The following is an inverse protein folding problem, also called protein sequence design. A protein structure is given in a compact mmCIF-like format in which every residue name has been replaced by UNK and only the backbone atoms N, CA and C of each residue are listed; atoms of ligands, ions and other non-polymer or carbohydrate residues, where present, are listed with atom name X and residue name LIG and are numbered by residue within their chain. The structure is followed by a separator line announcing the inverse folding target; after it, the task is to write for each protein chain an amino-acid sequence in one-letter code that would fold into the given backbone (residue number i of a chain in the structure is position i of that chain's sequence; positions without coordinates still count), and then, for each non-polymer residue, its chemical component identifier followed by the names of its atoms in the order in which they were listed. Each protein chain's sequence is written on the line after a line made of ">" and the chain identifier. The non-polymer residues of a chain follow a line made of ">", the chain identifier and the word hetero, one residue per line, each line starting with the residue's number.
data_IF_456193163777
#
_entry.id   IF_456193163777
#
_cell.length_a   1.000
_cell.length_b   1.000
_cell.length_c   1.000
_cell.angle_alpha   90.00
_cell.angle_beta   90.00
_cell.angle_gamma   90.00
#
_symmetry.space_group_name_H-M   'P 1'
#
loop_
_entity.id
_entity.type
_entity.pdbx_description
1 polymer ?
#
# COMPACT_ATOMS: atom_id res chain seq x y z
N UNK A 1 3.37 -32.45 37.30
CA UNK A 1 2.13 -31.83 36.65
C UNK A 1 1.70 -32.67 35.83
N UNK A 2 0.39 -33.41 35.86
CA UNK A 2 -0.24 -33.91 34.53
C UNK A 2 -0.41 -32.81 33.07
N UNK A 3 0.27 -33.14 32.29
CA UNK A 3 -0.66 -32.13 31.35
C UNK A 3 -1.59 -32.43 31.15
N UNK A 4 -2.70 -31.38 31.28
CA UNK A 4 -4.41 -31.15 30.30
C UNK A 4 -4.38 -31.58 28.72
N UNK A 5 -4.66 -32.72 29.31
CA UNK A 5 -5.04 -32.89 27.40
C UNK A 5 -6.14 -31.95 26.89
N UNK A 6 -5.42 -31.31 26.02
CA UNK A 6 -6.55 -30.36 25.61
C UNK A 6 -7.24 -31.02 24.61
N UNK A 7 -8.54 -30.94 25.09
CA UNK A 7 -9.89 -31.19 24.15
C UNK A 7 -9.74 -30.81 22.74
N UNK A 8 -9.63 -31.88 21.43
CA UNK A 8 -9.67 -31.57 20.47
C UNK A 8 -11.00 -31.30 19.81
N UNK A 9 -10.70 -29.35 18.85
CA UNK A 9 -11.81 -28.69 18.99
C UNK A 9 -13.20 -29.65 18.14
N UNK A 10 -14.23 -29.82 18.62
CA UNK A 10 -15.58 -29.95 17.98
C UNK A 10 -15.67 -29.56 16.69
N UNK A 11 -15.83 -29.97 16.04
CA UNK A 11 -15.89 -29.03 14.72
C UNK A 11 -17.71 -29.98 14.43
N UNK A 12 -18.35 -28.34 14.04
CA UNK A 12 -19.91 -29.39 13.14
C UNK A 12 -19.62 -29.88 11.83
N UNK A 13 -20.60 -31.24 11.35
CA UNK A 13 -20.58 -31.49 10.25
C UNK A 13 -20.19 -30.53 9.15
N UNK A 14 -20.33 -29.63 9.11
CA UNK A 14 -20.20 -28.61 7.98
C UNK A 14 -18.56 -27.87 8.08
N UNK A 15 -18.28 -28.06 9.26
CA UNK A 15 -16.98 -27.64 9.19
C UNK A 15 -15.87 -28.55 9.11
N UNK A 16 -16.71 -29.82 9.18
CA UNK A 16 -15.57 -30.99 9.31
C UNK A 16 -15.13 -31.01 7.91
N UNK A 17 -16.01 -31.04 6.56
CA UNK A 17 -15.89 -31.03 5.21
C UNK A 17 -15.23 -29.94 5.08
N UNK A 18 -14.82 -28.98 5.65
CA UNK A 18 -14.15 -27.92 4.82
C UNK A 18 -12.57 -28.06 5.81
N UNK A 19 -12.28 -28.81 6.83
CA UNK A 19 -10.60 -29.29 7.52
C UNK A 19 -10.11 -29.44 6.36
N UNK A 20 -8.64 -28.70 6.40
CA UNK A 20 -7.98 -28.72 5.83
C UNK A 20 -6.85 -29.47 6.69
N UNK A 21 -6.71 -30.78 6.04
CA UNK A 21 -5.05 -31.80 7.08
C UNK A 21 -4.08 -31.95 6.09
N UNK A 22 -3.01 -31.41 7.33
CA UNK A 22 -1.57 -31.95 6.19
C UNK A 22 -1.42 -33.69 6.32
N UNK A 23 -0.44 -34.05 5.63
CA UNK A 23 0.02 -35.33 5.04
C UNK A 23 0.04 -36.39 6.29
N UNK A 24 0.05 -35.77 7.84
CA UNK A 24 -0.01 -36.89 8.71
C UNK A 24 -1.57 -36.27 9.53
N UNK A 25 -2.72 -36.18 8.86
CA UNK A 25 -3.78 -36.03 9.03
C UNK A 25 -4.52 -35.06 9.98
N UNK A 26 -3.36 -34.09 10.24
CA UNK A 26 -3.98 -33.17 11.19
C UNK A 26 -4.33 -31.61 11.15
N UNK A 27 -5.55 -31.06 11.50
CA UNK A 27 -6.58 -30.42 10.87
C UNK A 27 -4.97 -28.80 10.97
N UNK A 28 -5.02 -28.33 9.95
CA UNK A 28 -4.21 -26.96 10.17
C UNK A 28 -4.93 -26.20 9.66
N UNK A 29 -6.57 -26.23 9.40
CA UNK A 29 -7.30 -24.83 9.05
C UNK A 29 -8.48 -25.38 8.31
N UNK A 30 -9.56 -24.22 8.37
CA UNK A 30 -10.79 -24.28 7.84
C UNK A 30 -10.99 -23.71 6.36
N UNK A 31 -11.13 -24.37 5.28
CA UNK A 31 -11.66 -23.81 4.01
C UNK A 31 -12.67 -22.81 4.33
N UNK A 32 -12.78 -21.19 3.81
CA UNK A 32 -14.20 -20.43 4.11
C UNK A 32 -14.96 -20.98 3.27
N UNK A 33 -16.29 -20.54 3.71
CA UNK A 33 -17.50 -20.70 3.40
C UNK A 33 -17.49 -20.29 1.54
N UNK A 34 -17.49 -20.77 1.03
CA UNK A 34 -17.84 -19.72 -0.71
C UNK A 34 -18.96 -20.91 -1.30
N UNK A 35 -20.07 -20.50 -0.70
CA UNK A 35 -21.36 -20.93 -1.09
C UNK A 35 -21.81 -19.73 -1.49
N UNK A 36 -22.52 -19.55 -2.49
CA UNK A 36 -23.39 -18.14 -3.20
C UNK A 36 -24.13 -18.26 -2.45
N UNK A 37 -24.94 -17.30 -1.43
CA UNK A 37 -25.94 -17.50 -0.79
C UNK A 37 -27.53 -16.33 -1.44
N UNK A 38 -28.29 -16.67 -1.45
CA UNK A 38 -28.91 -15.41 -2.05
C UNK A 38 -28.61 -13.88 -1.35
N UNK A 39 -28.44 -13.62 -0.01
CA UNK A 39 -27.60 -12.58 0.23
C UNK A 39 -26.59 -11.84 -0.21
N UNK A 40 -25.76 -12.85 -0.22
CA UNK A 40 -23.96 -12.82 -0.79
C UNK A 40 -24.07 -12.34 -2.22
N UNK A 41 -25.40 -13.10 -3.14
CA UNK A 41 -25.99 -12.13 -4.67
C UNK A 41 -26.19 -11.07 -4.81
N UNK A 42 -27.35 -10.89 -3.80
CA UNK A 42 -27.36 -9.47 -4.14
C UNK A 42 -26.87 -8.69 -3.46
N UNK A 43 -25.89 -8.84 -2.07
CA UNK A 43 -24.67 -7.44 -2.43
C UNK A 43 -24.03 -7.47 -3.17
N UNK A 44 -23.36 -8.61 -4.12
CA UNK A 44 -22.89 -8.10 -5.20
C UNK A 44 -23.53 -7.62 -6.42
N UNK A 45 -24.89 -7.90 -6.46
CA UNK A 45 -25.48 -7.24 -7.82
C UNK A 45 -25.75 -5.86 -7.41
N UNK A 46 -26.14 -5.60 -5.87
CA UNK A 46 -26.37 -3.85 -5.59
C UNK A 46 -24.46 -3.48 -5.84
N UNK A 47 -23.79 -3.95 -5.47
CA UNK A 47 -21.91 -3.46 -5.76
C UNK A 47 -22.04 -2.85 -7.09
N UNK A 48 -22.08 -3.70 -7.78
CA UNK A 48 -21.99 -3.61 -9.63
C UNK A 48 -23.08 -2.83 -9.70
N UNK A 49 -24.07 -2.93 -9.75
CA UNK A 49 -25.31 -1.67 -10.28
C UNK A 49 -25.02 -0.60 -9.57
N UNK A 50 -24.30 -0.26 -8.13
CA UNK A 50 -24.21 1.34 -7.91
C UNK A 50 -22.37 1.32 -9.02
N UNK A 51 -21.90 0.61 -8.79
CA UNK A 51 -20.57 0.58 -9.92
C UNK A 51 -20.84 0.82 -11.19
N UNK A 52 -21.75 0.71 -11.98
CA UNK A 52 -21.98 0.56 -13.30
C UNK A 52 -23.01 2.17 -12.98
N UNK A 53 -23.54 2.36 -12.08
CA UNK A 53 -24.01 3.40 -12.22
C UNK A 53 -22.89 4.95 -11.70
N UNK A 54 -22.10 4.67 -11.10
CA UNK A 54 -20.89 5.33 -10.96
C UNK A 54 -20.04 6.01 -12.22
N UNK A 55 -19.96 4.92 -12.72
CA UNK A 55 -19.65 4.80 -14.11
C UNK A 55 -19.98 5.59 -15.33
N UNK A 56 -21.80 5.87 -15.23
CA UNK A 56 -22.39 6.43 -15.71
C UNK A 56 -22.38 8.00 -15.98
N UNK A 57 -22.10 7.96 -14.36
CA UNK A 57 -22.30 9.42 -13.90
C UNK A 57 -21.45 10.46 -14.48
N UNK A 58 -20.13 9.30 -14.06
CA UNK A 58 -18.61 10.29 -14.33
C UNK A 58 -18.33 10.16 -15.72
N UNK A 59 -18.80 9.19 -16.72
CA UNK A 59 -18.54 8.78 -18.28
C UNK A 59 -19.72 9.39 -18.80
N UNK A 60 -20.33 9.80 -19.14
CA UNK A 60 -21.70 9.95 -19.87
C UNK A 60 -22.71 11.05 -19.33
N UNK A 61 -22.56 11.34 -17.92
CA UNK A 61 -23.30 12.58 -17.71
C UNK A 61 -22.32 13.67 -17.84
N UNK A 62 -22.30 14.05 -18.82
CA UNK A 62 -21.04 15.27 -18.83
C UNK A 62 -21.27 17.16 -18.59
N UNK A 63 -21.28 17.31 -17.80
CA UNK A 63 -21.80 18.73 -17.42
C UNK A 63 -21.37 19.35 -15.86
N UNK A 64 -21.83 20.35 -15.92
CA UNK A 64 -20.90 21.41 -14.53
C UNK A 64 -21.95 20.32 -13.29
N UNK A 65 -22.23 19.68 -13.34
CA UNK A 65 -22.95 19.13 -12.00
C UNK A 65 -22.90 17.62 -11.78
N UNK A 66 -21.80 17.35 -12.55
CA UNK A 66 -20.80 16.08 -11.20
C UNK A 66 -20.91 15.90 -10.08
N UNK A 67 -21.17 15.44 -9.30
CA UNK A 67 -21.39 15.28 -8.10
C UNK A 67 -19.59 14.43 -7.44
N UNK A 68 -19.03 14.71 -6.85
CA UNK A 68 -17.71 14.48 -6.47
C UNK A 68 -18.17 12.98 -5.55
N UNK A 69 -19.29 12.70 -4.87
CA UNK A 69 -19.32 11.54 -4.56
C UNK A 69 -19.05 10.17 -5.57
N UNK A 70 -19.54 10.28 -6.87
CA UNK A 70 -19.51 9.42 -7.47
C UNK A 70 -18.06 8.71 -8.25
N UNK A 71 -17.09 9.31 -7.60
CA UNK A 71 -15.20 8.88 -7.67
C UNK A 71 -15.17 8.38 -6.48
N UNK A 72 -16.01 8.40 -5.40
CA UNK A 72 -15.70 7.22 -4.33
C UNK A 72 -16.57 6.13 -4.47
N UNK A 73 -18.14 6.15 -4.87
CA UNK A 73 -18.50 5.01 -5.40
C UNK A 73 -18.36 4.34 -6.90
N UNK A 74 -17.74 4.80 -7.38
CA UNK A 74 -17.01 4.42 -9.17
C UNK A 74 -15.74 3.78 -8.21
N UNK A 75 -14.69 4.55 -7.53
CA UNK A 75 -13.85 3.74 -7.19
C UNK A 75 -13.83 2.45 -6.35
N UNK A 76 -14.41 2.80 -4.79
CA UNK A 76 -15.23 1.53 -3.84
C UNK A 76 -16.13 0.10 -4.53
N UNK A 77 -16.78 0.49 -5.54
CA UNK A 77 -17.28 -0.31 -6.21
C UNK A 77 -17.09 -1.17 -7.03
N UNK A 78 -15.64 -0.46 -7.76
CA UNK A 78 -14.74 -1.15 -8.91
C UNK A 78 -13.71 -1.88 -8.19
N UNK A 79 -12.84 -1.13 -7.04
CA UNK A 79 -11.94 -2.30 -6.57
C UNK A 79 -12.36 -3.40 -5.24
N UNK A 80 -13.83 -3.19 -4.82
CA UNK A 80 -14.72 -4.25 -4.16
C UNK A 80 -14.54 -5.50 -5.08
N UNK A 81 -14.91 -5.07 -6.48
CA UNK A 81 -15.20 -6.48 -7.76
C UNK A 81 -13.91 -6.84 -8.14
N UNK A 82 -12.73 -5.82 -8.16
CA UNK A 82 -11.52 -6.61 -8.77
C UNK A 82 -10.89 -7.41 -7.76
N UNK A 83 -10.94 -6.74 -6.56
CA UNK A 83 -10.27 -7.66 -5.41
C UNK A 83 -11.06 -8.86 -4.99
N UNK A 84 -12.73 -9.11 -5.18
CA UNK A 84 -13.22 -10.27 -4.49
C UNK A 84 -13.70 -11.15 -6.34
N UNK A 85 -13.70 -11.09 -7.50
CA UNK A 85 -13.18 -11.96 -8.44
C UNK A 85 -12.17 -12.08 -9.39
N UNK A 86 -11.63 -10.56 -9.46
CA UNK A 86 -10.60 -10.75 -10.17
C UNK A 86 -9.25 -10.86 -9.92
N UNK A 87 -8.74 -10.73 -8.63
CA UNK A 87 -7.40 -10.96 -7.60
C UNK A 87 -7.71 -12.73 -7.38
N UNK A 88 -8.76 -13.03 -7.11
CA UNK A 88 -9.33 -14.25 -6.25
C UNK A 88 -8.83 -15.45 -7.82
N UNK A 89 -9.41 -14.95 -9.06
CA UNK A 89 -9.36 -15.52 -10.17
C UNK A 89 -7.85 -15.85 -10.45
N UNK A 90 -6.72 -14.48 -9.82
CA UNK A 90 -5.33 -14.68 -10.24
C UNK A 90 -4.52 -15.73 -9.20
N UNK A 91 -5.28 -15.36 -8.15
CA UNK A 91 -4.62 -16.54 -7.14
C UNK A 91 -5.18 -17.74 -7.03
N UNK A 92 -6.23 -18.31 -7.75
CA UNK A 92 -7.02 -19.80 -7.93
C UNK A 92 -6.14 -20.29 -8.93
N UNK A 93 -6.07 -19.67 -9.64
CA UNK A 93 -6.04 -20.51 -11.70
C UNK A 93 -4.57 -20.01 -11.88
N UNK A 94 -3.84 -18.97 -11.53
CA UNK A 94 -2.66 -18.78 -11.85
C UNK A 94 -1.51 -18.69 -11.03
N UNK A 95 -1.44 -18.37 -9.69
CA UNK A 95 -0.29 -18.48 -8.83
C UNK A 95 -0.73 -19.69 -7.79
N UNK A 96 -2.09 -20.13 -7.87
CA UNK A 96 -1.98 -21.20 -6.61
C UNK A 96 -1.11 -21.69 -5.94
N UNK A 97 -1.25 -20.50 -4.92
CA UNK A 97 -0.71 -20.33 -3.05
C UNK A 97 -1.15 -21.79 -2.72
N UNK A 98 0.22 -21.87 -2.11
CA UNK A 98 0.07 -23.37 -1.15
C UNK A 98 0.67 -23.32 0.25
N UNK A 99 0.08 -22.64 1.51
CA UNK A 99 0.39 -22.79 2.59
C UNK A 99 1.28 -23.40 3.28
N UNK A 100 1.03 -25.29 2.60
CA UNK A 100 2.42 -26.19 2.81
C UNK A 100 3.52 -25.84 2.98
N UNK A 101 3.80 -24.97 1.96
CA UNK A 101 5.60 -24.25 1.47
C UNK A 101 5.67 -23.48 2.44
N UNK A 102 7.24 -23.51 3.35
CA UNK A 102 7.82 -22.54 3.86
C UNK A 102 8.03 -21.44 3.14
N UNK A 103 8.08 -20.28 3.78
CA UNK A 103 7.71 -19.07 3.07
C UNK A 103 9.52 -18.84 3.36
N UNK A 104 10.09 -17.72 2.47
CA UNK A 104 11.60 -17.34 2.88
C UNK A 104 11.22 -16.91 4.17
N UNK A 105 10.80 -15.97 4.35
CA UNK A 105 10.77 -15.22 6.03
C UNK A 105 10.35 -16.48 7.57
N UNK A 106 9.78 -17.60 7.08
CA UNK A 106 10.61 -18.56 7.50
C UNK A 106 11.30 -19.89 7.73
N UNK A 107 11.72 -20.03 6.48
CA UNK A 107 12.87 -20.63 5.97
C UNK A 107 14.42 -20.41 6.71
N UNK A 108 14.05 -18.68 6.24
CA UNK A 108 15.79 -18.31 6.71
C UNK A 108 15.52 -17.60 8.13
N UNK A 109 14.45 -16.98 8.21
CA UNK A 109 14.23 -16.06 9.57
C UNK A 109 15.63 -15.48 10.52
N UNK A 110 16.39 -14.87 9.52
CA UNK A 110 17.51 -14.15 10.74
C UNK A 110 17.16 -13.22 11.41
N UNK A 111 16.18 -12.50 12.03
CA UNK A 111 16.11 -11.76 12.64
C UNK A 111 16.25 -10.27 12.33
N UNK A 112 16.80 -9.82 10.76
CA UNK A 112 16.85 -9.00 9.68
C UNK A 112 16.07 -8.35 9.25
N UNK A 113 16.06 -9.37 7.82
CA UNK A 113 15.40 -9.15 6.91
C UNK A 113 14.40 -9.83 6.51
N UNK A 114 14.70 -11.40 7.37
CA UNK A 114 13.58 -12.12 7.36
C UNK A 114 13.10 -12.39 8.33
N UNK A 115 12.31 -12.01 8.34
CA UNK A 115 11.42 -11.73 9.75
C UNK A 115 10.04 -12.45 9.39
N UNK A 116 9.17 -13.21 9.82
CA UNK A 116 7.73 -13.60 9.84
C UNK A 116 6.98 -12.54 10.49
N UNK A 117 6.63 -11.68 9.86
CA UNK A 117 5.59 -11.10 10.30
C UNK A 117 4.25 -10.79 9.85
N UNK A 118 3.05 -10.53 10.91
CA UNK A 118 2.14 -10.94 10.43
C UNK A 118 1.08 -9.87 9.50
N UNK A 119 -0.09 -10.63 9.24
CA UNK A 119 -0.78 -10.15 7.33
C UNK A 119 -1.05 -8.75 7.52
N UNK A 120 -1.53 -8.54 8.83
CA UNK A 120 -2.00 -6.80 9.23
C UNK A 120 -1.10 -6.38 8.90
N UNK A 121 0.09 -6.11 9.71
CA UNK A 121 1.38 -5.14 9.84
C UNK A 121 2.18 -5.39 8.48
N UNK A 122 2.41 -6.60 8.03
CA UNK A 122 2.57 -6.35 6.92
C UNK A 122 1.92 -5.76 5.72
N UNK A 123 0.74 -5.43 5.80
CA UNK A 123 -0.28 -5.15 4.54
C UNK A 123 0.32 -3.89 4.65
N UNK A 124 -0.20 -3.06 6.10
CA UNK A 124 0.47 -1.58 5.85
C UNK A 124 1.85 -1.45 5.98
N UNK A 125 2.46 -2.21 6.01
CA UNK A 125 3.82 -2.16 5.70
C UNK A 125 3.99 -1.76 4.32
N UNK A 126 3.54 -2.92 3.38
CA UNK A 126 3.98 -2.82 2.15
C UNK A 126 2.93 -1.72 1.34
N UNK A 127 1.70 -1.01 2.32
CA UNK A 127 0.23 -0.27 1.41
C UNK A 127 1.50 1.31 2.10
N UNK A 128 2.03 1.26 2.81
CA UNK A 128 2.97 2.66 3.50
C UNK A 128 3.86 3.13 2.19
N UNK A 129 4.77 1.90 2.17
CA UNK A 129 5.63 2.08 1.28
C UNK A 129 5.07 1.74 -0.01
N UNK A 130 4.55 1.81 -0.95
CA UNK A 130 3.90 2.09 -1.78
C UNK A 130 3.00 3.25 -2.16
N UNK A 131 1.95 3.26 -1.44
CA UNK A 131 1.49 4.87 -0.65
C UNK A 131 2.34 6.21 -0.70
N UNK A 132 3.19 6.72 -1.54
CA UNK A 132 4.11 7.53 -1.23
C UNK A 132 3.69 8.73 -2.01
N UNK A 133 4.65 9.75 -2.03
CA UNK A 133 4.10 11.37 -2.93
C UNK A 133 3.86 11.08 -4.29
N UNK A 134 4.29 10.09 -4.96
CA UNK A 134 4.19 9.81 -6.28
C UNK A 134 2.86 9.61 -6.88
N UNK A 135 1.93 8.85 -6.06
CA UNK A 135 0.54 8.47 -6.10
C UNK A 135 -0.06 9.71 -5.54
N UNK A 136 0.22 10.64 -5.09
CA UNK A 136 -0.35 11.78 -4.87
C UNK A 136 -0.15 12.92 -5.53
N UNK A 137 0.84 13.10 -6.10
CA UNK A 137 1.33 13.94 -7.06
C UNK A 137 1.18 14.15 -8.36
N UNK A 138 1.22 12.82 -8.82
CA UNK A 138 0.45 12.97 -10.26
C UNK A 138 -0.52 13.22 -10.52
N UNK A 139 -1.79 12.36 -9.69
CA UNK A 139 -3.08 12.85 -10.43
C UNK A 139 -3.23 14.35 -10.06
N UNK A 140 -2.53 15.04 -9.67
CA UNK A 140 -2.85 16.64 -8.83
C UNK A 140 -2.47 17.34 -10.20
N UNK A 141 -1.33 16.87 -11.05
CA UNK A 141 -0.24 17.54 -11.80
C UNK A 141 -1.65 17.14 -12.86
N UNK A 142 -1.51 16.02 -13.05
CA UNK A 142 -2.50 15.13 -14.52
C UNK A 142 -4.26 15.77 -14.78
N UNK A 143 -4.29 16.78 -13.35
CA UNK A 143 -5.78 17.67 -13.24
C UNK A 143 -5.84 17.99 -14.71
N UNK A 144 -4.88 18.87 -14.84
CA UNK A 144 -4.74 19.91 -16.11
C UNK A 144 -5.35 18.93 -17.89
N UNK A 145 -5.29 18.06 -17.60
CA UNK A 145 -6.22 17.27 -18.46
C UNK A 145 -7.73 17.00 -18.93
N UNK A 146 -8.41 17.77 -17.12
CA UNK A 146 -9.67 17.46 -17.00
C UNK A 146 -9.90 15.92 -15.76
N UNK A 147 -10.88 15.87 -15.30
CA UNK A 147 -11.40 14.71 -14.20
C UNK A 147 -11.48 13.37 -15.11
N UNK A 148 -12.02 13.39 -16.31
CA UNK A 148 -12.17 11.71 -16.67
C UNK A 148 -11.00 10.88 -16.68
N UNK A 149 -10.00 11.86 -17.99
CA UNK A 149 -8.82 10.89 -18.60
C UNK A 149 -7.86 10.14 -17.33
N UNK A 150 -7.80 11.04 -16.22
CA UNK A 150 -7.30 10.76 -14.77
C UNK A 150 -7.49 9.23 -14.25
N UNK A 151 -8.91 9.63 -13.69
CA UNK A 151 -10.04 8.74 -13.16
C UNK A 151 -9.86 7.67 -14.00
N UNK A 152 -10.22 7.21 -14.91
CA UNK A 152 -10.32 6.17 -15.75
C UNK A 152 -8.98 5.28 -15.60
N UNK A 153 -7.51 6.38 -16.06
CA UNK A 153 -6.42 5.11 -15.87
C UNK A 153 -6.21 4.79 -14.49
N UNK A 154 -6.48 5.85 -13.38
CA UNK A 154 -5.89 5.56 -12.04
C UNK A 154 -7.14 4.27 -11.82
N UNK A 155 -8.06 3.82 -11.49
CA UNK A 155 -8.59 3.39 -11.87
C UNK A 155 -9.55 1.88 -12.18
N UNK A 156 -8.48 1.87 -13.45
CA UNK A 156 -8.60 0.51 -14.30
C UNK A 156 -7.17 0.25 -14.45
N UNK A 157 -6.06 1.24 -13.99
CA UNK A 157 -4.92 0.90 -14.56
C UNK A 157 -4.44 0.00 -13.03
N UNK A 158 -4.82 0.53 -11.89
CA UNK A 158 -4.58 -0.28 -10.35
C UNK A 158 -5.65 -1.17 -10.43
N UNK A 159 -6.63 -1.70 -10.99
CA UNK A 159 -7.50 -3.13 -10.90
C UNK A 159 -6.92 -3.85 -11.80
N UNK A 160 -6.18 -3.64 -13.29
CA UNK A 160 -5.68 -4.55 -14.19
C UNK A 160 -4.08 -5.07 -14.19
N UNK A 161 -3.49 -4.08 -13.62
CA UNK A 161 -2.35 -3.56 -13.90
C UNK A 161 -1.36 -3.64 -12.97
N UNK A 162 -1.77 -2.52 -11.91
CA UNK A 162 -0.85 -2.37 -11.07
C UNK A 162 -1.35 -3.21 -10.09
N UNK A 163 -2.11 -3.37 -9.45
CA UNK A 163 -1.78 -4.15 -8.42
C UNK A 163 -2.30 -5.87 -8.55
N UNK A 164 -2.02 -5.90 -9.97
CA UNK A 164 -1.57 -7.52 -10.28
C UNK A 164 -0.51 -7.51 -10.14
N UNK A 165 0.73 -6.48 -10.57
CA UNK A 165 2.17 -5.97 -11.13
C UNK A 165 2.45 -6.65 -9.29
N UNK A 166 1.97 -6.14 -8.51
CA UNK A 166 2.65 -5.79 -6.89
C UNK A 166 2.47 -7.55 -6.48
N UNK A 167 0.96 -8.07 -6.48
CA UNK A 167 0.54 -9.13 -6.20
C UNK A 167 1.56 -10.30 -6.72
N UNK A 168 1.45 -10.47 -8.23
CA UNK A 168 2.72 -11.14 -8.78
C UNK A 168 3.92 -11.32 -8.65
N UNK A 169 4.45 -10.00 -8.31
CA UNK A 169 6.11 -10.21 -8.53
C UNK A 169 6.53 -10.25 -6.53
N UNK A 170 5.51 -9.81 -5.87
CA UNK A 170 6.02 -10.32 -4.30
C UNK A 170 5.72 -11.83 -4.02
N UNK A 171 4.86 -12.76 -4.85
CA UNK A 171 4.46 -14.45 -5.09
C UNK A 171 5.57 -14.57 -5.95
N UNK A 172 6.10 -14.53 -7.18
CA UNK A 172 7.35 -14.70 -7.56
C UNK A 172 9.06 -14.25 -6.78
N UNK A 173 8.86 -13.36 -6.06
CA UNK A 173 10.02 -12.86 -5.39
C UNK A 173 10.08 -14.14 -4.16
N UNK A 174 8.69 -13.84 -3.29
CA UNK A 174 8.78 -15.29 -2.17
C UNK A 174 8.92 -16.54 -2.87
N UNK A 175 8.79 -17.21 -3.67
CA UNK A 175 8.65 -18.42 -4.53
C UNK A 175 9.94 -18.76 -4.50
N UNK A 176 11.10 -17.38 -5.20
CA UNK A 176 12.40 -17.66 -5.42
C UNK A 176 13.63 -17.14 -4.11
N UNK A 177 12.60 -16.99 -2.72
CA UNK A 177 13.62 -16.66 -1.86
C UNK A 177 13.79 -15.62 -1.37
N UNK A 178 13.01 -14.86 -1.65
CA UNK A 178 12.90 -13.19 -1.72
C UNK A 178 14.36 -12.36 -2.83
N UNK A 179 13.95 -12.82 -3.82
CA UNK A 179 15.08 -12.47 -4.85
C UNK A 179 14.58 -11.08 -5.32
N UNK A 180 15.51 -10.25 -5.30
CA UNK A 180 14.94 -8.60 -6.42
C UNK A 180 14.43 -8.81 -7.61
N UNK A 181 14.10 -7.86 -7.98
CA UNK A 181 14.14 -7.87 -9.55
C UNK A 181 15.29 -7.97 -10.89
N UNK A 182 15.53 -7.21 -10.20
CA UNK A 182 17.87 -7.83 -11.08
C UNK A 182 17.93 -9.31 -10.96
N UNK A 183 17.58 -9.85 -9.81
CA UNK A 183 17.97 -11.71 -9.54
C UNK A 183 17.54 -12.04 -10.68
N UNK A 184 16.15 -11.64 -10.41
CA UNK A 184 14.72 -12.47 -10.89
C UNK A 184 14.71 -12.60 -12.13
N UNK A 185 15.22 -11.23 -12.87
CA UNK A 185 15.63 -11.46 -14.21
C UNK A 185 16.97 -11.97 -14.83
N UNK A 186 17.66 -12.40 -14.13
CA UNK A 186 19.19 -12.95 -14.27
C UNK A 186 18.75 -14.26 -14.81
N UNK A 187 17.63 -14.73 -13.55
CA UNK A 187 17.22 -16.36 -13.51
C UNK A 187 16.66 -16.14 -14.89
N UNK A 188 15.33 -15.35 -15.27
CA UNK A 188 14.35 -15.63 -16.34
C UNK A 188 15.40 -15.56 -17.72
N UNK A 189 16.06 -14.37 -18.12
CA UNK A 189 16.57 -13.72 -19.22
C UNK A 189 17.87 -13.75 -19.90
N UNK A 190 18.89 -14.45 -18.43
CA UNK A 190 19.94 -14.68 -18.72
C UNK A 190 21.04 -13.34 -18.15
N UNK A 191 22.21 -13.52 -18.11
CA UNK A 191 23.05 -12.94 -17.52
C UNK A 191 22.90 -11.25 -18.06
N UNK A 192 22.98 -11.24 -19.41
CA UNK A 192 23.21 -10.08 -19.96
C UNK A 192 21.64 -9.07 -19.85
N UNK A 193 20.55 -9.64 -19.91
CA UNK A 193 19.30 -9.14 -19.10
C UNK A 193 19.16 -8.26 -17.95
N UNK A 194 19.88 -10.03 -17.23
CA UNK A 194 19.91 -9.47 -15.59
C UNK A 194 20.90 -8.42 -15.25
N UNK A 195 22.05 -8.21 -15.55
CA UNK A 195 22.92 -6.86 -15.55
C UNK A 195 22.33 -5.44 -15.90
N UNK A 196 21.87 -5.94 -16.84
CA UNK A 196 20.88 -4.42 -17.74
C UNK A 196 19.87 -4.24 -16.65
N UNK A 197 19.08 -5.23 -16.13
CA UNK A 197 17.77 -4.73 -15.16
C UNK A 197 18.39 -4.39 -13.88
N UNK A 198 19.26 -4.65 -13.33
CA UNK A 198 20.02 -4.60 -12.53
C UNK A 198 20.69 -2.93 -12.32
N UNK A 199 21.01 -2.69 -13.34
CA UNK A 199 21.51 -1.56 -13.23
C UNK A 199 20.32 -0.26 -13.91
N UNK A 200 19.17 -0.58 -14.43
CA UNK A 200 18.04 0.05 -14.97
C UNK A 200 17.33 0.54 -13.54
N UNK A 201 17.19 -0.68 -12.87
CA UNK A 201 16.52 -0.56 -11.30
C UNK A 201 17.82 0.48 -10.50
N UNK A 202 18.95 0.38 -10.31
CA UNK A 202 19.43 1.22 -9.66
C UNK A 202 19.73 2.58 -9.91
N UNK A 203 19.54 2.84 -11.05
CA UNK A 203 19.44 4.12 -11.66
C UNK A 203 18.18 4.92 -11.11
N UNK A 204 17.29 3.91 -11.43
CA UNK A 204 15.55 4.64 -11.21
C UNK A 204 15.55 4.73 -9.82
N UNK A 205 15.81 3.74 -8.98
CA UNK A 205 16.00 4.02 -7.08
C UNK A 205 17.04 5.38 -7.17
N UNK A 206 17.70 5.75 -7.86
CA UNK A 206 18.86 7.10 -7.57
C UNK A 206 17.62 8.13 -7.92
N UNK A 207 16.98 8.01 -8.88
CA UNK A 207 16.16 9.22 -9.46
C UNK A 207 14.94 9.53 -8.49
N UNK A 208 14.54 7.76 -7.87
CA UNK A 208 13.00 7.91 -7.24
C UNK A 208 13.59 8.58 -5.70
N UNK A 209 14.57 7.93 -5.27
CA UNK A 209 15.44 8.95 -3.93
C UNK A 209 15.66 10.40 -3.90
N UNK A 210 16.19 11.24 -5.20
CA UNK A 210 16.37 12.09 -5.05
C UNK A 210 14.88 12.88 -5.31
N UNK A 211 14.35 12.20 -6.69
CA UNK A 211 12.79 13.11 -6.04
C UNK A 211 11.40 13.10 -5.44
N UNK A 212 11.91 12.00 -4.64
CA UNK A 212 11.10 11.80 -3.20
C UNK A 212 11.62 12.88 -2.11
N UNK A 213 13.17 13.10 -1.90
CA UNK A 213 13.74 13.48 -0.90
C UNK A 213 13.14 15.31 -1.22
N UNK A 214 13.33 15.82 -2.25
CA UNK A 214 12.94 17.15 -2.68
C UNK A 214 11.44 17.74 -2.50
N UNK A 215 10.40 15.93 -3.07
CA UNK A 215 9.39 16.83 -2.17
C UNK A 215 8.92 16.76 -1.06
N UNK A 216 10.00 15.62 0.04
CA UNK A 216 9.59 15.94 1.70
C UNK A 216 10.12 17.26 2.09
N UNK A 217 11.65 17.41 1.32
CA UNK A 217 12.55 19.00 1.99
C UNK A 217 11.13 20.07 1.64
N UNK A 218 10.85 20.21 0.83
CA UNK A 218 9.74 21.34 0.25
C UNK A 218 8.85 21.25 1.21
N UNK A 219 8.27 20.40 1.14
CA UNK A 219 7.34 20.04 2.43
C UNK A 219 7.46 20.61 3.92
N UNK A 220 8.32 20.09 3.96
CA UNK A 220 9.09 20.23 5.80
C UNK A 220 9.79 21.39 6.21
N UNK A 221 10.35 22.28 5.03
CA UNK A 221 11.37 23.04 5.21
C UNK A 221 10.54 24.50 5.60
N UNK A 222 9.27 24.79 5.47
CA UNK A 222 8.74 25.99 6.26
C UNK A 222 7.61 25.38 6.89
N UNK A 223 7.55 23.97 7.67
CA UNK A 223 6.62 23.81 8.75
C UNK A 223 7.42 23.07 9.51
N UNK A 224 7.31 23.70 10.56
CA UNK A 224 8.26 23.35 12.39
C UNK A 224 6.97 22.09 12.84
N UNK A 225 5.79 22.54 12.55
CA UNK A 225 4.65 21.58 13.03
C UNK A 225 5.05 20.34 12.53
N UNK A 226 5.50 19.94 11.09
CA UNK A 226 5.89 18.81 10.22
C UNK A 226 6.98 18.46 10.15
N UNK A 227 7.99 19.16 10.66
CA UNK A 227 9.32 18.44 11.44
C UNK A 227 9.19 17.91 12.74
N UNK A 228 8.31 18.49 13.68
CA UNK A 228 8.30 17.90 14.68
C UNK A 228 7.19 16.67 14.50
N UNK A 229 6.01 16.65 13.72
CA UNK A 229 4.99 15.59 14.21
C UNK A 229 5.93 14.33 12.90
N UNK A 230 7.13 14.83 11.93
CA UNK A 230 7.62 13.41 11.23
C UNK A 230 8.66 13.14 12.26
N UNK A 231 9.62 14.03 12.84
CA UNK A 231 10.08 13.64 13.40
C UNK A 231 9.80 12.51 15.05
N UNK A 232 8.75 12.83 15.81
CA UNK A 232 7.95 11.93 16.75
C UNK A 232 7.41 10.64 16.38
N UNK A 233 7.33 10.66 15.04
CA UNK A 233 6.87 9.24 14.36
C UNK A 233 8.20 8.19 14.25
N UNK A 234 9.21 8.53 14.71
CA UNK A 234 10.59 7.56 15.20
C UNK A 234 10.93 6.91 16.35
N UNK A 235 10.64 7.69 17.54
CA UNK A 235 10.64 6.93 18.65
C UNK A 235 9.06 6.22 19.01
N UNK A 236 8.22 6.89 18.44
CA UNK A 236 7.01 5.67 18.79
C UNK A 236 7.02 4.58 17.80
N UNK A 237 7.73 4.91 16.67
CA UNK A 237 7.89 3.17 15.87
C UNK A 237 8.53 2.50 16.56
N UNK A 238 10.05 3.04 16.93
CA UNK A 238 10.63 1.91 17.85
C UNK A 238 10.20 1.28 19.20
N UNK A 239 9.31 2.22 19.91
CA UNK A 239 8.81 1.34 21.09
C UNK A 239 7.43 0.90 20.50
N UNK A 240 7.24 0.70 19.67
CA UNK A 240 5.78 0.14 18.88
C UNK A 240 6.74 -1.64 18.51
N UNK A 241 7.81 -1.20 17.97
CA UNK A 241 8.41 -2.58 17.44
C UNK A 241 9.04 -3.15 19.06
N UNK A 242 9.99 -2.62 20.05
CA UNK A 242 10.05 -3.03 21.18
C UNK A 242 9.44 -3.72 21.72
N UNK A 243 7.47 -2.72 22.11
CA UNK A 243 7.03 -3.22 22.49
C UNK A 243 6.86 -4.76 22.21
N UNK A 244 6.20 -4.91 20.88
CA UNK A 244 5.95 -5.87 19.90
C UNK A 244 6.79 -7.34 19.79
N UNK A 245 8.44 -7.06 20.03
CA UNK A 245 8.93 -7.87 20.20
C UNK A 245 9.42 -8.49 21.54
N UNK A 246 9.38 -7.66 22.71
CA UNK A 246 9.33 -8.23 23.80
C UNK A 246 8.89 -7.74 24.79
N UNK A 247 7.61 -7.27 25.08
CA UNK A 247 6.85 -7.03 26.09
C UNK A 247 5.64 -7.51 25.99
N UNK A 248 4.90 -7.79 24.64
CA UNK A 248 3.68 -8.15 24.47
C UNK A 248 4.01 -9.16 23.32
N UNK A 249 4.43 -9.93 22.64
CA UNK A 249 4.40 -10.70 21.38
C UNK A 249 3.38 -11.02 20.64
N UNK A 250 2.63 -10.39 19.92
CA UNK A 250 1.61 -10.90 19.47
C UNK A 250 0.05 -9.80 19.64
N UNK A 251 0.23 -9.28 20.51
CA UNK A 251 -0.93 -8.06 20.66
C UNK A 251 -0.91 -7.16 20.00
N UNK A 252 -0.61 -7.08 18.53
CA UNK A 252 -0.77 -6.16 17.69
C UNK A 252 -1.72 -5.30 17.97
N UNK A 253 -3.16 -5.46 18.34
CA UNK A 253 -4.22 -4.24 18.81
C UNK A 253 -4.15 -3.37 19.46
N UNK A 254 -3.34 -3.81 20.68
CA UNK A 254 -3.02 -3.13 21.66
C UNK A 254 -2.06 -2.01 21.43
N UNK A 255 -0.89 -2.47 20.88
CA UNK A 255 0.31 -1.44 19.99
C UNK A 255 -0.17 -0.29 19.45
N UNK A 256 -1.08 -1.17 18.10
CA UNK A 256 -2.17 -0.25 17.47
C UNK A 256 -3.02 0.79 17.96
N UNK A 257 -3.26 0.59 19.01
CA UNK A 257 -4.28 1.80 19.37
C UNK A 257 -3.67 2.94 20.12
N UNK A 258 -2.25 2.24 20.99
CA UNK A 258 -1.46 3.14 21.40
C UNK A 258 -1.15 3.96 20.71
N UNK A 259 0.02 3.83 19.17
CA UNK A 259 0.43 3.96 18.81
C UNK A 259 -0.36 5.06 17.73
N UNK A 260 -1.40 4.39 17.42
CA UNK A 260 -2.48 5.90 17.11
C UNK A 260 -2.74 6.85 17.55
N UNK A 261 -3.13 6.74 19.03
CA UNK A 261 -2.96 7.70 20.36
C UNK A 261 -2.04 8.97 19.96
N UNK A 262 -0.67 7.46 20.38
CA UNK A 262 0.72 8.65 20.15
C UNK A 262 0.77 9.69 19.38
N UNK A 263 0.28 9.21 17.78
CA UNK A 263 0.02 10.01 16.52
C UNK A 263 -0.61 11.13 16.71
N UNK A 264 -1.63 10.70 16.95
CA UNK A 264 -2.89 12.21 16.76
C UNK A 264 -2.79 12.69 18.35
N UNK A 265 -1.93 12.55 19.37
CA UNK A 265 -1.54 13.39 19.91
C UNK A 265 -0.30 14.50 19.40
N UNK A 266 0.70 13.66 18.93
CA UNK A 266 1.46 14.30 18.25
C UNK A 266 1.27 15.53 17.28
N UNK A 267 0.36 15.26 16.45
CA UNK A 267 -0.10 15.77 15.31
C UNK A 267 -0.73 17.01 15.79
N UNK A 268 -1.51 16.59 17.07
CA UNK A 268 -2.66 17.98 17.24
C UNK A 268 -1.40 19.06 18.11
N UNK A 269 -0.58 18.22 19.38
CA UNK A 269 0.22 18.85 20.65
C UNK A 269 1.70 19.70 19.23
N UNK A 270 1.70 19.00 18.41
CA UNK A 270 2.86 19.86 17.72
C UNK A 270 2.80 21.10 16.98
N UNK A 271 1.14 21.48 17.09
CA UNK A 271 1.26 22.93 16.43
C UNK A 271 1.54 23.37 17.54
N UNK A 272 1.10 23.50 18.84
CA UNK A 272 1.53 24.51 19.92
C UNK A 272 3.08 24.26 20.39
N UNK A 273 3.65 22.75 20.08
CA UNK A 273 4.96 22.99 20.12
C UNK A 273 5.70 23.77 18.90
N UNK A 274 5.17 24.37 17.67
CA UNK A 274 5.63 24.83 16.84
C UNK A 274 5.40 26.29 17.32
N UNK A 275 4.52 26.48 17.56
CA UNK A 275 4.04 28.60 18.05
C UNK A 275 4.97 28.80 19.44
N UNK A 276 5.47 27.56 20.08
CA UNK A 276 6.42 27.64 21.39
C UNK A 276 7.66 28.35 20.51
N UNK A 277 8.59 28.77 22.29
CA UNK A 277 9.85 29.21 21.71
C UNK A 277 10.93 27.61 21.38
N UNK A 278 10.21 26.77 21.55
CA UNK A 278 11.05 25.27 21.02
C UNK A 278 10.63 25.35 19.51
N UNK A 279 9.28 25.89 18.92
CA UNK A 279 9.23 25.93 17.10
C UNK A 279 10.84 26.74 16.74
N UNK A 280 11.35 27.55 17.50
CA UNK A 280 12.36 27.81 16.51
C UNK A 280 13.99 27.18 16.21
N UNK A 281 13.63 25.55 17.02
CA UNK A 281 14.68 25.05 16.80
C UNK A 281 14.14 23.92 15.65
N UNK A 282 13.07 23.96 15.12
CA UNK A 282 12.33 23.15 14.03
C UNK A 282 12.32 23.86 12.87
N UNK A 283 12.75 24.92 12.85
CA UNK A 283 12.54 25.98 11.86
C UNK A 283 14.41 25.25 10.97
N UNK A 284 14.35 23.82 10.45
CA UNK A 284 15.39 23.57 9.83
C UNK A 284 15.32 24.08 8.23
N UNK A 285 16.92 24.28 7.95
CA UNK A 285 17.30 24.90 5.98
C UNK A 285 16.71 23.48 5.84
N UNK A 286 16.48 24.15 4.20
CA UNK A 286 16.64 22.59 3.41
C UNK A 286 17.92 22.13 3.09
N UNK A 287 18.97 22.47 3.75
CA UNK A 287 20.14 21.56 3.63
C UNK A 287 20.84 20.49 4.63
N UNK A 288 20.03 20.96 6.04
CA UNK A 288 19.79 20.54 7.20
C UNK A 288 19.27 19.07 6.89
N UNK A 289 17.98 19.69 6.52
CA UNK A 289 16.45 18.56 6.09
C UNK A 289 17.13 16.88 5.40
N UNK A 290 18.20 17.75 4.48
CA UNK A 290 18.48 16.60 3.27
C UNK A 290 19.54 15.90 3.88
N UNK A 291 20.32 16.28 4.84
CA UNK A 291 21.12 15.57 6.16
C UNK A 291 20.69 14.52 6.80
N UNK A 292 19.54 15.47 7.63
CA UNK A 292 18.65 14.24 8.33
C UNK A 292 18.19 13.37 7.36
N UNK A 293 17.50 13.93 6.31
CA UNK A 293 16.63 12.38 5.64
C UNK A 293 17.85 11.31 5.02
N UNK A 294 19.43 11.85 4.84
CA UNK A 294 20.62 10.79 4.53
C UNK A 294 20.37 9.57 6.04
N UNK A 295 20.78 10.24 6.97
CA UNK A 295 21.17 9.85 8.38
C UNK A 295 19.87 8.81 8.56
N UNK A 296 18.63 9.42 8.22
CA UNK A 296 17.38 8.24 8.63
C UNK A 296 17.34 7.17 7.94
N UNK A 297 17.42 7.67 6.38
CA UNK A 297 17.56 6.45 5.17
C UNK A 297 18.66 5.83 5.81
N UNK A 298 20.08 5.78 5.93
CA UNK A 298 20.86 4.84 5.99
C UNK A 298 20.82 4.04 7.79
N UNK A 299 20.39 4.61 8.60
CA UNK A 299 19.45 3.68 9.90
C UNK A 299 18.65 2.64 9.63
N UNK A 300 17.37 3.25 8.66
CA UNK A 300 16.56 2.60 8.56
C UNK A 300 17.18 1.28 7.29
N UNK A 301 18.25 1.39 6.74
CA UNK A 301 18.82 0.49 5.88
C UNK A 301 19.20 -0.42 6.58
N UNK A 302 20.38 0.04 7.63
CA UNK A 302 21.52 -0.78 8.64
C UNK A 302 20.72 -1.39 9.92
N UNK A 303 19.95 -1.01 10.43
CA UNK A 303 18.76 -1.62 11.72
C UNK A 303 17.82 -2.68 10.78
N UNK A 304 17.81 -3.59 11.94
CA UNK A 304 16.83 -4.82 11.50
C UNK A 304 15.39 -4.25 11.20
N UNK A 305 14.48 -5.05 10.04
CA UNK A 305 13.67 -3.85 9.43
C UNK A 305 12.55 -4.05 10.76
N UNK A 306 12.47 -4.77 11.79
CA UNK A 306 11.23 -5.00 13.02
C UNK A 306 11.07 -3.62 13.86
N UNK A 307 12.63 -3.42 14.08
CA UNK A 307 12.75 -2.06 14.66
C UNK A 307 12.53 -0.98 14.61
N UNK A 308 12.48 -0.07 13.13
CA UNK A 308 12.42 1.06 12.79
C UNK A 308 11.78 1.05 11.44
N UNK A 309 11.69 0.11 10.65
CA UNK A 309 11.21 -0.07 8.65
C UNK A 309 9.60 -0.21 9.04
N UNK A 310 9.29 -1.27 9.43
CA UNK A 310 8.08 -1.86 9.73
C UNK A 310 7.29 -1.49 10.69
N UNK A 311 7.26 -0.93 12.06
CA UNK A 311 6.50 -0.57 12.82
C UNK A 311 6.23 1.08 12.22
N UNK A 312 7.15 1.85 11.96
CA UNK A 312 7.71 2.92 11.18
C UNK A 312 6.03 3.19 10.40
N UNK A 313 6.31 2.23 9.06
CA UNK A 313 5.86 2.23 7.98
C UNK A 313 4.16 2.03 7.99
N UNK A 314 3.94 0.97 9.47
CA UNK A 314 2.70 0.59 9.97
C UNK A 314 1.73 1.42 10.37
N UNK A 315 2.69 2.29 11.52
CA UNK A 315 1.98 3.93 12.08
C UNK A 315 1.44 4.76 10.82
N UNK A 316 2.59 4.69 9.81
CA UNK A 316 2.25 5.73 8.77
C UNK A 316 1.48 5.63 7.60
N UNK A 317 0.38 4.13 7.77
CA UNK A 317 -0.55 3.38 7.46
C UNK A 317 -2.16 4.10 7.84
N UNK A 318 -2.00 4.43 9.33
CA UNK A 318 -3.45 5.02 10.07
C UNK A 318 -3.40 6.63 9.72
N UNK A 319 -2.03 6.61 9.06
CA UNK A 319 -2.80 8.87 8.45
C UNK A 319 -3.04 8.51 7.63
N UNK A 320 -2.19 7.43 6.20
CA UNK A 320 -2.51 7.38 5.17
C UNK A 320 -4.03 6.72 4.95
N UNK A 321 -4.62 6.03 5.48
CA UNK A 321 -5.75 5.10 5.69
C UNK A 321 -7.12 6.05 6.35
N UNK A 322 -6.95 6.47 7.52
CA UNK A 322 -7.39 7.87 7.93
C UNK A 322 -8.02 9.06 7.28
N UNK A 323 -6.91 9.59 6.69
CA UNK A 323 -7.05 11.01 6.19
C UNK A 323 -7.91 10.50 4.60
N UNK A 324 -7.77 9.17 3.99
CA UNK A 324 -8.31 8.94 2.80
C UNK A 324 -9.78 8.26 3.29
N UNK A 325 -9.98 7.93 4.35
CA UNK A 325 -11.27 7.42 4.98
C UNK A 325 -11.99 8.93 5.55
N UNK A 326 -11.19 9.89 5.67
CA UNK A 326 -11.97 10.88 6.51
C UNK A 326 -12.71 12.12 5.29
N UNK A 327 -11.78 12.04 3.92
CA UNK A 327 -11.72 12.34 2.58
C UNK A 327 -12.97 11.98 2.11
N UNK A 328 -12.99 11.00 2.23
CA UNK A 328 -14.51 10.27 1.64
C UNK A 328 -16.09 10.38 2.17
N UNK A 329 -15.53 10.02 3.59
CA UNK A 329 -16.58 10.54 4.52
C UNK A 329 -17.01 12.12 4.26
N UNK A 330 -15.37 13.31 4.19
CA UNK A 330 -16.28 14.28 3.64
C UNK A 330 -17.08 14.37 2.79
N UNK A 331 -16.43 13.80 1.60
CA UNK A 331 -17.61 13.98 0.24
C UNK A 331 -18.68 13.44 0.75
N UNK A 332 -18.86 12.18 1.05
CA UNK A 332 -20.72 11.92 1.06
C UNK A 332 -21.05 13.09 1.70
N UNK A 333 -20.72 13.46 2.81
CA UNK A 333 -21.53 13.81 3.68
C UNK A 333 -21.93 15.35 2.58
N UNK A 334 -20.37 16.47 2.39
CA UNK A 334 -20.64 17.64 1.82
C UNK A 334 -21.15 17.50 0.40
N UNK A 335 -20.78 16.34 -0.68
CA UNK A 335 -21.04 16.32 -1.83
C UNK A 335 -21.20 17.10 -2.89
N UNK A 336 -19.96 17.99 -2.51
CA UNK A 336 -19.05 19.19 -3.70
C UNK A 336 -19.36 18.86 -5.19
N UNK A 337 -19.59 20.42 -6.01
CA UNK A 337 -19.78 19.36 -7.41
C UNK A 337 -18.61 19.64 -8.00
N UNK A 338 -18.66 18.83 -8.71
CA UNK A 338 -17.04 19.08 -9.39
C UNK A 338 -16.79 20.33 -10.97
N UNK A 339 -16.63 21.08 -10.54
CA UNK A 339 -16.25 22.63 -11.19
C UNK A 339 -15.15 22.41 -12.68
N UNK A 340 -14.54 21.20 -12.43
CA UNK A 340 -13.58 20.69 -13.23
C UNK A 340 -14.25 20.37 -14.79
N UNK A 341 -14.06 20.62 -16.12
CA UNK A 341 -14.18 20.19 -17.29
C UNK A 341 -13.83 18.49 -17.18
N UNK A 342 -14.81 17.65 -17.61
CA UNK A 342 -14.58 16.14 -18.39
C UNK A 342 -13.28 16.40 -18.84
N UNK A 343 -12.90 16.81 -19.96
CA UNK A 343 -11.55 16.76 -20.56
C UNK A 343 -11.11 17.99 -20.70
N UNK A 344 -10.20 18.72 -20.54
CA UNK A 344 -9.92 20.38 -20.85
C UNK A 344 -9.90 20.35 -22.31
N UNK A 345 -9.19 21.53 -22.63
CA UNK A 345 -8.46 21.67 -24.19
C UNK A 345 -7.09 21.16 -24.10
N UNK A 346 -6.42 20.78 -22.98
CA UNK A 346 -4.67 20.81 -22.60
C UNK A 346 -5.04 19.41 -22.93
N UNK A 347 -5.69 18.60 -22.71
CA UNK A 347 -5.83 17.15 -23.16
C UNK A 347 -5.22 16.93 -24.95
N UNK A 348 -5.23 17.61 -25.58
CA UNK A 348 -5.13 17.70 -27.15
C UNK A 348 -4.03 18.91 -27.46
N UNK A 349 -3.15 19.61 -26.47
CA UNK A 349 -2.41 20.61 -27.20
C UNK A 349 -1.39 20.75 -25.81
N UNK A 350 -0.27 21.11 -26.45
CA UNK A 350 0.91 21.00 -25.13
C UNK A 350 1.21 22.15 -24.75
N UNK A 351 0.22 23.24 -24.34
CA UNK A 351 0.24 24.33 -23.83
C UNK A 351 -0.03 24.26 -21.96
N UNK A 352 -0.18 23.32 -22.07
CA UNK A 352 -0.80 23.13 -20.33
C UNK A 352 0.15 23.81 -19.25
N UNK A 353 -0.90 24.21 -18.30
CA UNK A 353 0.21 25.18 -17.39
C UNK A 353 0.75 24.54 -16.99
N UNK A 354 0.59 23.29 -16.16
CA UNK A 354 1.58 22.24 -15.18
C UNK A 354 2.73 21.71 -16.09
N UNK A 355 2.72 21.08 -16.91
CA UNK A 355 3.17 20.33 -17.46
C UNK A 355 3.29 20.43 -19.47
N UNK A 356 3.89 20.32 -20.03
CA UNK A 356 3.99 20.07 -21.28
C UNK A 356 4.25 19.40 -21.80
N UNK A 357 2.55 18.72 -22.72
CA UNK A 357 2.07 17.39 -23.28
C UNK A 357 0.87 17.19 -23.51
N UNK A 358 0.77 16.12 -24.54
CA UNK A 358 -0.70 15.86 -24.81
C UNK A 358 -1.18 14.82 -23.67
N UNK A 359 -2.42 14.41 -24.04
CA UNK A 359 -3.06 12.90 -23.13
C UNK A 359 -2.19 12.18 -23.19
N UNK A 360 -2.02 11.76 -24.47
CA UNK A 360 -0.97 10.19 -24.98
C UNK A 360 0.39 10.86 -25.46
N UNK A 361 1.24 10.43 -24.79
CA UNK A 361 1.87 9.92 -23.05
C UNK A 361 1.45 10.19 -22.14
N UNK A 362 1.84 11.81 -22.20
CA UNK A 362 2.10 11.88 -21.09
C UNK A 362 1.00 12.14 -19.33
N UNK A 363 -0.27 11.83 -19.72
CA UNK A 363 -0.87 11.48 -18.90
C UNK A 363 -0.61 10.15 -18.25
N UNK A 364 -0.03 9.18 -18.86
CA UNK A 364 0.09 7.97 -18.49
C UNK A 364 1.60 7.74 -18.19
N UNK A 365 2.36 8.81 -18.29
CA UNK A 365 3.91 8.99 -17.50
C UNK A 365 3.37 9.74 -15.94
N UNK A 366 2.40 10.57 -16.21
CA UNK A 366 2.55 11.66 -15.04
C UNK A 366 1.67 10.85 -13.91
N UNK A 367 0.89 9.90 -14.33
CA UNK A 367 0.24 9.17 -13.09
C UNK A 367 0.78 7.76 -12.75
N UNK A 368 1.69 7.56 -13.94
CA UNK A 368 2.23 6.20 -13.76
C UNK A 368 2.45 5.50 -12.49
N UNK A 369 3.17 6.28 -11.42
CA UNK A 369 2.83 6.12 -9.78
C UNK A 369 1.86 5.55 -9.11
N UNK A 370 0.83 6.14 -9.81
CA UNK A 370 -0.50 6.25 -8.96
C UNK A 370 -1.25 4.63 -9.49
N UNK A 371 -1.13 4.44 -10.30
CA UNK A 371 -1.86 3.33 -11.56
C UNK A 371 -0.76 2.29 -11.90
N UNK A 372 0.59 2.21 -12.04
CA UNK A 372 1.25 1.20 -12.53
C UNK A 372 2.68 1.68 -12.73
N UNK A 373 3.46 0.89 -11.09
CA UNK A 373 4.61 1.94 -10.74
C UNK A 373 5.93 0.68 -10.34
N UNK A 374 6.86 0.91 -11.46
CA UNK A 374 8.01 -0.19 -11.17
C UNK A 374 8.72 0.27 -10.02
N UNK A 375 8.59 1.66 -8.98
CA UNK A 375 9.29 1.69 -7.52
C UNK A 375 7.88 0.50 -6.24
N UNK A 376 6.98 0.22 -7.15
CA UNK A 376 5.94 -0.80 -6.42
C UNK A 376 6.50 -1.72 -6.69
N UNK A 377 6.96 -2.33 -8.00
CA UNK A 377 7.48 -3.78 -7.86
C UNK A 377 9.13 -3.79 -7.16
N UNK A 378 9.41 -3.19 -6.91
CA UNK A 378 11.11 -3.14 -6.38
C UNK A 378 10.25 -3.05 -4.62
N UNK A 379 9.04 -2.96 -4.09
CA UNK A 379 9.09 -2.85 -3.09
C UNK A 379 8.53 -4.70 -2.52
N UNK A 380 7.75 -4.45 -3.70
CA UNK A 380 7.18 -6.28 -4.26
C UNK A 380 8.24 -7.01 -4.15
N UNK A 381 9.29 -7.01 -4.34
CA UNK A 381 10.42 -7.72 -4.84
C UNK A 381 11.73 -7.33 -3.61
N UNK A 382 11.73 -6.32 -3.22
CA UNK A 382 12.79 -6.11 -2.14
C UNK A 382 12.52 -6.44 -0.66
N UNK A 383 11.25 -5.68 0.23
CA UNK A 383 11.58 -6.00 1.75
C UNK A 383 10.04 -7.03 2.07
N UNK A 384 8.87 -6.62 1.02
CA UNK A 384 7.66 -7.52 1.86
C UNK A 384 7.94 -9.05 1.57
N UNK A 385 8.01 -9.48 0.17
CA UNK A 385 8.65 -11.01 0.20
C UNK A 385 9.58 -11.65 1.36
N UNK A 386 10.49 -10.80 2.08
CA UNK A 386 11.17 -11.51 2.87
C UNK A 386 10.42 -11.66 4.39
N UNK A 387 8.96 -11.31 4.80
CA UNK A 387 8.29 -11.04 5.70
C UNK A 387 6.94 -11.77 5.75
N UNK A 388 6.55 -11.95 4.69
CA UNK A 388 5.13 -13.12 4.45
C UNK A 388 4.99 -14.63 4.84
N UNK A 389 4.37 -14.71 5.83
CA UNK A 389 4.49 -15.66 6.80
C UNK A 389 3.61 -17.10 5.95
N UNK A 390 2.73 -16.52 5.20
CA UNK A 390 2.02 -17.71 4.28
C UNK A 390 1.62 -17.06 2.97
N UNK A 391 1.91 -17.93 1.97
CA UNK A 391 1.44 -18.03 0.77
C UNK A 391 0.03 -17.15 0.10
N UNK A 392 -1.26 -17.57 0.76
CA UNK A 392 -2.27 -17.04 0.61
C UNK A 392 -2.32 -15.49 1.12
N UNK A 393 -1.33 -15.07 2.06
CA UNK A 393 -1.67 -13.88 2.37
C UNK A 393 -1.28 -13.25 1.40
N UNK A 394 -0.28 -13.23 0.28
CA UNK A 394 0.13 -12.56 -1.11
C UNK A 394 -1.58 -11.59 -1.63
N UNK A 395 -2.51 -12.06 -1.87
CA UNK A 395 -3.74 -11.17 -2.38
C UNK A 395 -4.05 -10.12 -1.20
N UNK A 396 -3.89 -10.57 0.01
CA UNK A 396 -4.05 -9.61 0.97
C UNK A 396 -3.12 -7.74 0.98
N UNK A 397 -2.19 -8.64 0.95
CA UNK A 397 -0.77 -7.23 0.96
C UNK A 397 -0.33 -7.15 -0.49
N UNK A 398 -0.41 -7.63 -1.38
CA UNK A 398 -0.42 -7.16 -2.42
C UNK A 398 -1.01 -6.99 -3.92
N UNK A 399 -2.53 -7.07 -3.42
CA UNK A 399 -3.33 -6.91 -4.43
C UNK A 399 -4.48 -5.46 -3.44
N UNK A 400 -4.70 -6.24 -2.17
CA UNK A 400 -5.27 -5.72 -1.39
C UNK A 400 -5.24 -3.79 -0.96
#
# INVERSE_FOLDING_TARGET
>A
MPQKEASLPTYSPQEEKRIIRNAAGVPVGIRPDNRWTPARIATWVAITALGVLGWWMLAIVRGEHVNTIWFVVTAVCTYAIGYRFYALYIQRRIMRPDDTNATPAERINNGRDFDPTHRVVLYGHHFAAIAGAGPLVGPVLAAQMGYLPGTLWIIIGVLVAGAVQDMLVLFFSMRRGGRSLGQMATDEIGKVGGIVATVVVFVMLMIVLAVLAMVCVNALAASPWGVFSVGMTIPIAIGMGLWLRFVQPGKITQVSFVGFGLLIAVIIGGRWVAESSFGRYLHLSPTTLVWAMIIYGFLAAVLPVWVLLTPRDYLSTFMKVGTITILALGIIIVRPLVEMSAVTEFAFNTAGPVFAGTLFPFLFITIACGALSGMHAMVSSGTSPKMVEKETQVRMIGYG
#
